data_IF_439907853084
#
_entry.id   IF_439907853084
#
_cell.length_a   1.000
_cell.length_b   1.000
_cell.length_c   1.000
_cell.angle_alpha   90.00
_cell.angle_beta   90.00
_cell.angle_gamma   90.00
#
_symmetry.space_group_name_H-M   'P 1'
#
loop_
_entity.id
_entity.type
_entity.pdbx_description
1 polymer ?
#
# COMPACT_ATOMS: atom_id res chain seq x y z
N UNK A 1 13.19 -0.64 24.27
CA UNK A 1 12.73 -1.33 22.99
C UNK A 1 13.39 -2.09 22.67
N UNK A 2 12.44 -2.93 21.96
CA UNK A 2 12.43 -3.76 21.72
C UNK A 2 13.45 -4.28 20.38
N UNK A 3 13.78 -5.46 20.13
CA UNK A 3 14.81 -5.85 19.22
C UNK A 3 14.74 -5.38 17.85
N UNK A 4 13.77 -5.30 17.59
CA UNK A 4 13.74 -4.30 16.16
C UNK A 4 13.19 -2.58 16.34
N UNK A 5 14.03 -2.37 15.03
CA UNK A 5 13.70 -0.58 15.02
C UNK A 5 12.65 -0.37 13.89
N UNK A 6 12.03 -0.12 14.52
CA UNK A 6 10.56 1.21 13.69
C UNK A 6 10.35 2.00 13.87
N UNK A 7 9.94 2.98 13.00
CA UNK A 7 9.71 4.41 12.32
C UNK A 7 8.27 4.46 12.08
N UNK A 8 7.78 4.91 12.59
CA UNK A 8 6.07 5.63 11.65
C UNK A 8 6.21 7.19 11.77
N UNK A 9 5.38 7.38 10.21
CA UNK A 9 5.33 8.60 10.09
C UNK A 9 4.21 8.80 9.53
N UNK A 10 3.37 9.74 9.18
CA UNK A 10 1.73 10.28 9.24
C UNK A 10 2.15 11.25 7.56
N UNK A 11 1.56 10.13 6.66
CA UNK A 11 1.41 11.81 5.34
C UNK A 11 0.32 11.34 4.87
N UNK A 12 -0.18 13.18 4.65
CA UNK A 12 -1.58 13.65 3.79
C UNK A 12 -1.48 12.69 2.36
N UNK A 13 -2.40 11.31 2.27
CA UNK A 13 -2.61 11.59 0.61
C UNK A 13 -3.69 12.22 -0.12
N UNK A 14 -3.65 12.01 -1.54
CA UNK A 14 -4.58 12.36 -1.69
C UNK A 14 -5.93 12.51 -1.48
N UNK A 15 -6.53 11.22 -1.68
CA UNK A 15 -8.01 10.83 -0.75
C UNK A 15 -8.32 10.34 0.82
N UNK A 16 -7.25 10.30 1.68
CA UNK A 16 -7.20 10.04 2.59
C UNK A 16 -5.92 9.97 3.32
N UNK A 17 -5.40 9.86 5.04
CA UNK A 17 -4.23 9.65 5.50
C UNK A 17 -3.44 8.00 5.55
N UNK A 18 -2.31 8.80 4.81
CA UNK A 18 -1.59 7.30 5.61
C UNK A 18 -0.86 7.13 6.56
N UNK A 19 -0.39 6.24 6.65
CA UNK A 19 0.55 6.15 8.00
C UNK A 19 1.79 4.99 7.05
N UNK A 20 2.85 5.13 7.19
CA UNK A 20 4.21 4.40 6.69
C UNK A 20 5.13 4.07 7.89
N UNK A 21 5.53 2.82 7.30
CA UNK A 21 6.40 1.56 8.73
C UNK A 21 6.89 1.33 7.86
N UNK A 22 8.33 1.57 8.75
CA UNK A 22 9.93 1.10 8.39
C UNK A 22 10.12 0.20 9.54
N UNK A 23 10.46 -1.18 9.35
CA UNK A 23 10.84 -1.67 10.22
C UNK A 23 11.60 -2.75 9.96
N UNK A 24 13.03 -2.59 10.66
CA UNK A 24 14.57 -2.93 10.42
C UNK A 24 14.27 -4.64 11.26
N UNK A 25 14.11 -5.34 10.66
CA UNK A 25 14.43 -6.89 10.84
C UNK A 25 15.90 -7.41 10.91
N UNK A 26 16.74 -7.28 11.61
CA UNK A 26 18.53 -7.43 11.93
C UNK A 26 18.44 -9.00 11.82
N UNK A 27 17.56 -10.14 12.59
CA UNK A 27 17.86 -11.28 12.01
C UNK A 27 18.40 -11.61 10.62
N UNK A 28 17.68 -11.21 9.69
CA UNK A 28 17.57 -11.55 8.04
C UNK A 28 18.08 -10.15 7.37
N UNK A 29 18.41 -8.95 8.02
CA UNK A 29 19.04 -7.83 7.13
C UNK A 29 18.21 -7.41 6.24
N UNK A 30 16.71 -7.07 6.66
CA UNK A 30 15.21 -6.94 5.89
C UNK A 30 15.01 -5.89 6.51
N UNK A 31 14.74 -4.23 5.88
CA UNK A 31 13.63 -3.38 5.87
C UNK A 31 12.37 -3.84 5.19
N UNK A 32 11.43 -3.42 6.02
CA UNK A 32 10.02 -4.18 5.79
C UNK A 32 9.51 -2.44 5.89
N UNK A 33 8.83 -2.45 5.02
CA UNK A 33 7.80 -0.59 4.38
C UNK A 33 7.08 -1.47 4.04
N UNK A 34 5.84 -0.43 4.91
CA UNK A 34 4.67 -0.61 4.56
C UNK A 34 3.23 0.98 4.57
N UNK A 35 2.96 1.09 4.02
CA UNK A 35 2.01 2.30 3.57
C UNK A 35 0.56 1.76 3.87
N UNK A 36 -0.11 2.18 5.38
CA UNK A 36 -1.48 1.58 5.65
C UNK A 36 -2.59 3.12 5.08
N UNK A 37 -3.42 2.24 4.92
CA UNK A 37 -4.51 3.73 4.61
C UNK A 37 -5.39 3.10 5.80
N UNK A 38 -5.72 4.52 6.19
CA UNK A 38 -6.56 4.91 7.60
C UNK A 38 -7.84 4.97 6.92
N UNK A 39 -8.54 3.70 6.38
CA UNK A 39 -9.41 3.31 6.22
C UNK A 39 -9.62 2.19 6.33
N UNK A 40 -10.58 1.65 7.52
CA UNK A 40 -11.21 0.36 7.26
C UNK A 40 -11.71 -0.17 6.42
N UNK A 41 -11.60 -1.47 6.19
CA UNK A 41 -12.99 -2.36 5.29
C UNK A 41 -13.93 -3.07 6.66
N UNK A 42 -14.87 -2.66 6.06
CA UNK A 42 -15.58 -4.09 6.49
C UNK A 42 -15.46 -5.86 6.41
N UNK A 43 -15.87 -6.71 7.16
CA UNK A 43 -15.52 -7.71 6.95
C UNK A 43 -16.43 -8.44 5.87
N UNK A 44 -17.36 -8.24 5.31
CA UNK A 44 -18.44 -7.88 4.20
C UNK A 44 -17.82 -7.58 3.35
N UNK A 45 -17.33 -6.92 3.16
CA UNK A 45 -16.37 -6.04 1.60
C UNK A 45 -14.75 -7.37 1.63
N UNK A 46 -14.39 -8.01 2.15
CA UNK A 46 -13.34 -8.50 2.17
C UNK A 46 -13.26 -9.48 1.28
N UNK A 47 -14.32 -9.98 0.21
CA UNK A 47 -14.04 -11.08 -0.70
C UNK A 47 -14.35 -10.20 -2.00
N UNK A 48 -14.68 -9.05 -2.22
CA UNK A 48 -14.39 -7.86 -3.85
C UNK A 48 -13.13 -7.58 -3.13
N UNK A 49 -12.85 -7.39 -2.18
CA UNK A 49 -11.47 -6.01 -1.97
C UNK A 49 -10.53 -7.36 -2.29
N UNK A 50 -10.43 -8.72 -1.83
CA UNK A 50 -9.96 -9.86 -1.99
C UNK A 50 -9.06 -10.27 -3.79
N UNK A 51 -10.16 -9.92 -4.49
CA UNK A 51 -10.65 -10.01 -6.11
C UNK A 51 -9.75 -8.56 -6.38
N UNK A 52 -10.14 -7.69 -5.80
CA UNK A 52 -9.37 -6.11 -6.69
C UNK A 52 -7.90 -6.58 -6.47
N UNK A 53 -7.44 -6.45 -5.29
CA UNK A 53 -5.89 -7.01 -4.80
C UNK A 53 -5.19 -7.75 -5.64
N UNK A 54 -5.72 -8.49 -5.70
CA UNK A 54 -5.61 -9.57 -7.30
C UNK A 54 -5.06 -8.36 -8.45
N UNK A 55 -6.20 -7.62 -9.07
CA UNK A 55 -6.47 -7.44 -10.17
C UNK A 55 -5.02 -6.29 -9.91
N UNK A 56 -5.04 -5.33 -9.18
CA UNK A 56 -3.89 -4.31 -9.00
C UNK A 56 -2.83 -5.40 -8.95
N UNK A 57 -2.48 -5.94 -7.93
CA UNK A 57 -1.42 -6.51 -8.00
C UNK A 57 -0.76 -6.92 -9.44
N UNK A 58 -1.14 -7.63 -9.89
CA UNK A 58 -0.60 -7.76 -11.52
C UNK A 58 -0.32 -6.47 -12.42
N UNK A 59 -0.61 -5.35 -11.43
CA UNK A 59 -0.01 -3.88 -12.64
C UNK A 59 1.35 -3.43 -12.51
N UNK A 60 1.46 -4.33 -10.52
CA UNK A 60 2.62 -3.41 -10.31
C UNK A 60 3.89 -3.91 -10.73
N UNK A 61 4.98 -2.95 -10.07
CA UNK A 61 6.39 -3.49 -10.64
C UNK A 61 7.15 -3.57 -9.57
N UNK A 62 6.58 -3.11 -8.71
CA UNK A 62 7.32 -2.87 -6.97
C UNK A 62 6.29 -3.21 -5.96
N UNK A 63 6.69 -3.91 -5.22
CA UNK A 63 5.80 -4.20 -3.94
C UNK A 63 4.31 -4.93 -4.52
N UNK A 64 3.29 -4.85 -3.57
CA UNK A 64 2.16 -5.28 -3.63
C UNK A 64 1.21 -4.69 -2.26
N UNK A 65 -0.04 -4.42 -3.09
CA UNK A 65 -1.04 -4.22 -1.97
C UNK A 65 -1.61 -5.37 -1.20
N UNK A 66 -2.04 -5.33 -0.08
CA UNK A 66 -2.49 -6.08 0.70
C UNK A 66 -3.64 -5.63 1.88
N UNK A 67 -4.45 -6.33 2.49
CA UNK A 67 -5.31 -5.85 3.55
C UNK A 67 -5.38 -7.02 4.90
N UNK A 68 -5.23 -6.22 5.68
CA UNK A 68 -5.01 -6.57 7.20
C UNK A 68 -6.04 -7.36 7.22
N UNK A 69 -6.48 -8.67 7.84
CA UNK A 69 -7.76 -9.26 8.31
C UNK A 69 -7.75 -9.06 9.58
N UNK A 70 -7.07 -8.68 10.16
CA UNK A 70 -7.16 -8.40 12.01
C UNK A 70 -8.50 -6.64 12.30
N UNK A 71 -7.49 -5.75 11.20
CA UNK A 71 -7.51 -5.03 11.53
C UNK A 71 -8.72 -4.15 10.09
N UNK A 72 -8.58 -4.88 8.65
CA UNK A 72 -9.40 -4.56 7.88
C UNK A 72 -8.70 -3.41 6.83
N UNK A 73 -7.63 -2.44 7.53
CA UNK A 73 -6.68 -1.64 6.67
C UNK A 73 -6.20 -1.97 4.77
N UNK A 74 -6.33 -1.96 4.43
CA UNK A 74 -5.37 -1.52 2.75
C UNK A 74 -4.38 -1.08 3.15
N UNK A 75 -2.93 -1.74 2.66
CA UNK A 75 -1.90 -1.55 2.78
C UNK A 75 -1.04 -1.50 1.35
N UNK A 76 0.08 -0.87 1.11
CA UNK A 76 0.92 -1.04 -0.01
C UNK A 76 2.31 -1.99 1.25
N UNK A 77 2.79 -2.34 0.58
CA UNK A 77 3.84 -3.44 1.43
C UNK A 77 5.05 -3.53 0.12
N UNK A 78 6.42 -3.64 0.86
CA UNK A 78 7.62 -3.92 0.03
C UNK A 78 8.81 -3.93 1.21
N UNK A 79 9.25 -5.21 0.64
CA UNK A 79 10.84 -5.37 1.53
C UNK A 79 11.67 -5.36 0.97
N UNK A 80 12.78 -4.72 1.34
CA UNK A 80 14.16 -4.53 0.94
C UNK A 80 15.32 -5.28 1.63
N UNK A 81 15.76 -6.42 0.47
CA UNK A 81 16.87 -7.20 1.57
C UNK A 81 18.35 -6.03 1.30
N UNK A 82 18.96 -6.23 2.43
CA UNK A 82 20.07 -5.12 2.89
C UNK A 82 21.28 -6.28 2.84
N UNK A 83 20.96 -7.35 3.57
CA UNK A 83 22.39 -8.26 3.62
C UNK A 83 23.11 -8.18 2.57
N UNK A 84 24.57 -7.57 3.34
CA UNK A 84 25.92 -7.57 2.89
C UNK A 84 25.87 -6.02 1.77
N UNK A 85 24.73 -5.04 1.94
CA UNK A 85 24.40 -4.16 0.75
C UNK A 85 24.72 -2.74 1.90
N UNK A 86 24.88 -2.90 3.32
CA UNK A 86 25.02 -1.97 4.31
C UNK A 86 23.87 -1.51 4.27
N UNK A 87 23.27 -0.17 5.24
CA UNK A 87 22.08 0.64 5.66
C UNK A 87 20.95 1.04 4.17
N UNK A 88 20.12 1.35 4.01
CA UNK A 88 19.34 1.58 3.05
C UNK A 88 19.91 3.06 3.00
N UNK A 89 19.68 3.32 1.92
CA UNK A 89 20.77 4.80 1.24
C UNK A 89 19.13 5.71 1.70
N UNK A 90 19.14 7.24 1.67
CA UNK A 90 18.38 8.18 1.51
C UNK A 90 17.56 7.91 0.71
N UNK A 91 18.05 7.78 -0.70
CA UNK A 91 17.54 7.88 -2.07
C UNK A 91 16.42 6.33 -2.22
N UNK A 92 17.28 4.96 -1.60
CA UNK A 92 15.82 4.37 -1.56
C UNK A 92 14.98 4.26 -0.09
N UNK A 93 14.79 4.97 0.67
CA UNK A 93 13.98 5.20 1.41
C UNK A 93 12.91 6.43 0.83
N UNK A 94 13.62 7.63 0.15
CA UNK A 94 12.80 8.40 -0.41
C UNK A 94 11.70 7.68 -1.77
N UNK A 95 12.60 6.82 -2.21
CA UNK A 95 11.71 5.76 -3.44
C UNK A 95 11.04 5.19 -2.95
N UNK A 96 10.97 4.58 -1.61
CA UNK A 96 9.55 4.22 -1.33
C UNK A 96 8.87 4.72 -0.73
N UNK A 97 8.75 5.57 -0.10
CA UNK A 97 7.64 6.64 -0.14
C UNK A 97 6.80 7.21 -1.21
N UNK A 98 7.79 7.88 -2.03
CA UNK A 98 7.24 8.46 -3.05
C UNK A 98 6.19 7.51 -4.14
N UNK A 99 7.04 6.37 -4.45
CA UNK A 99 6.27 5.45 -5.14
C UNK A 99 5.19 4.43 -4.46
N UNK A 100 5.09 4.16 -2.89
CA UNK A 100 3.96 3.98 -1.83
C UNK A 100 3.05 4.96 -2.09
N UNK A 101 3.35 5.94 -2.14
CA UNK A 101 2.07 7.40 -1.94
C UNK A 101 1.54 7.42 -3.09
N UNK A 102 2.40 7.07 -4.06
CA UNK A 102 1.76 7.46 -5.93
C UNK A 102 1.01 6.57 -5.95
N UNK A 103 1.52 5.11 -5.95
CA UNK A 103 0.34 4.05 -6.15
C UNK A 103 -0.45 4.23 -5.37
N UNK A 104 -0.78 3.76 -4.02
CA UNK A 104 -1.78 4.39 -2.60
C UNK A 104 -2.82 5.66 -3.27
N UNK A 105 -2.52 6.49 -4.24
CA UNK A 105 -3.04 7.61 -4.72
C UNK A 105 -4.08 7.09 -6.06
N UNK A 106 -2.88 6.40 -6.55
CA UNK A 106 -3.74 5.86 -8.12
C UNK A 106 -4.79 4.49 -7.35
N UNK A 107 -4.44 4.04 -6.87
CA UNK A 107 -5.81 2.81 -6.65
C UNK A 107 -7.15 2.86 -5.79
N UNK A 108 -6.71 3.70 -5.01
CA UNK A 108 -7.33 4.19 -3.61
C UNK A 108 -9.21 4.19 -4.34
N UNK A 109 -9.15 5.31 -5.44
CA UNK A 109 -10.47 5.26 -5.93
C UNK A 109 -11.17 3.55 -6.40
N UNK A 110 -10.36 2.89 -6.61
CA UNK A 110 -10.86 1.59 -7.34
C UNK A 110 -11.61 0.40 -5.73
N UNK A 111 -10.56 1.08 -4.36
CA UNK A 111 -11.16 0.70 -3.29
C UNK A 111 -12.64 1.65 -3.06
N UNK A 112 -12.53 2.59 -3.37
CA UNK A 112 -13.69 3.11 -2.87
C UNK A 112 -15.18 2.88 -3.74
N UNK A 113 -15.02 2.46 -5.10
CA UNK A 113 -15.79 1.88 -6.30
C UNK A 113 -15.93 0.47 -5.49
N UNK A 114 -15.67 -0.38 -5.04
CA UNK A 114 -15.70 -1.56 -4.41
C UNK A 114 -16.69 -1.42 -3.56
N UNK A 115 -16.34 -0.36 -2.31
CA UNK A 115 -16.67 -0.99 -1.25
C UNK A 115 -17.91 0.07 -0.89
N UNK A 116 -18.04 1.25 -1.76
CA UNK A 116 -19.45 2.67 -1.86
C UNK A 116 -19.98 2.09 -2.78
N UNK A 117 -19.11 2.14 -4.14
CA UNK A 117 -19.95 2.18 -5.08
C UNK A 117 -20.39 0.66 -5.84
N UNK A 118 -20.37 -0.53 -4.45
CA UNK A 118 -20.72 -1.96 -5.46
C UNK A 118 -20.43 -2.19 -6.79
N UNK A 119 -19.52 -1.86 -7.55
CA UNK A 119 -18.99 -2.17 -8.41
C UNK A 119 -17.94 -3.60 -8.38
N UNK A 120 -18.01 -4.12 -9.63
CA UNK A 120 -17.34 -5.70 -9.86
C UNK A 120 -15.73 -4.83 -9.65
N UNK A 121 -14.68 -5.64 -8.72
CA UNK A 121 -13.51 -5.32 -8.80
C UNK A 121 -12.79 -4.80 -10.08
N UNK A 122 -13.10 -5.82 -11.39
CA UNK A 122 -12.35 -5.17 -12.47
C UNK A 122 -12.78 -3.81 -12.84
N UNK A 123 -14.66 -3.59 -13.18
CA UNK A 123 -14.91 -2.46 -13.45
C UNK A 123 -14.29 -0.66 -12.51
N UNK A 124 -14.00 -1.76 -10.89
CA UNK A 124 -13.88 -0.77 -10.47
C UNK A 124 -12.47 -0.10 -10.69
N UNK A 125 -11.47 -1.39 -10.86
CA UNK A 125 -9.84 -0.82 -11.49
C UNK A 125 -10.37 -0.12 -12.24
N UNK A 126 -10.94 -0.28 -14.13
CA UNK A 126 -10.72 0.83 -14.78
C UNK A 126 -11.48 1.72 -14.50
N UNK A 127 -12.44 1.93 -13.96
CA UNK A 127 -13.20 3.18 -13.20
C UNK A 127 -12.12 4.35 -13.05
N UNK A 128 -10.66 3.47 -11.91
CA UNK A 128 -9.88 4.54 -11.42
C UNK A 128 -8.68 4.38 -12.01
N UNK A 129 -8.54 3.81 -13.00
CA UNK A 129 -7.51 4.39 -14.62
C UNK A 129 -8.14 5.74 -15.18
N UNK A 130 -9.11 5.51 -15.70
CA UNK A 130 -9.84 6.32 -16.67
C UNK A 130 -9.75 7.93 -15.56
N UNK A 131 -9.78 7.85 -14.69
CA UNK A 131 -10.15 9.05 -13.70
C UNK A 131 -8.49 9.76 -13.48
N UNK A 132 -7.58 8.99 -13.15
CA UNK A 132 -5.83 9.31 -13.06
C UNK A 132 -5.80 9.51 -14.51
N UNK A 133 -6.46 9.00 -15.92
CA UNK A 133 -5.88 9.50 -16.91
C UNK A 133 -6.36 11.18 -17.40
N UNK A 134 -7.50 10.87 -16.90
CA UNK A 134 -9.26 12.46 -16.97
C UNK A 134 -8.32 13.51 -15.98
N UNK A 135 -7.08 13.71 -15.40
CA UNK A 135 -6.73 14.54 -14.42
C UNK A 135 -5.47 14.84 -15.02
N UNK A 136 -4.75 13.84 -15.87
CA UNK A 136 -3.44 14.19 -16.69
C UNK A 136 -4.03 15.22 -17.61
#
# INVERSE_FOLDING_TARGET
RSGSDELAVEINGRWCNYRLFFIWQAEIGALHFSCVFETRIHQESYKPVYALLAAINEKLWLGHFDLSSEDGMPMFRHTLLLRGAGPASVEQLEDLVDISVSESDRYYPAFQFVIWGGKAPKEALDAALIEVVGEA
#
